data_IF_523618302866
#
_entry.id   IF_523618302866
#
_cell.length_a   1.000
_cell.length_b   1.000
_cell.length_c   1.000
_cell.angle_alpha   90.00
_cell.angle_beta   90.00
_cell.angle_gamma   90.00
#
_symmetry.space_group_name_H-M   'P 1'
#
loop_
_entity.id
_entity.type
_entity.pdbx_description
1 polymer ?
#
# COMPACT_ATOMS: atom_id res chain seq x y z
N UNK A 1 5.58 1.94 -36.24
CA UNK A 1 6.17 3.06 -36.46
C UNK A 1 5.38 3.64 -37.89
N UNK A 2 4.01 4.72 -37.66
CA UNK A 2 4.08 5.37 -38.55
C UNK A 2 4.83 6.91 -39.02
N UNK A 3 5.33 6.77 -40.20
CA UNK A 3 6.51 8.23 -40.20
C UNK A 3 5.43 8.87 -41.15
N UNK A 4 5.55 10.23 -40.64
CA UNK A 4 4.62 11.54 -41.48
C UNK A 4 5.46 12.40 -41.99
N UNK A 5 5.81 12.86 -43.05
CA UNK A 5 6.72 13.04 -44.49
C UNK A 5 7.35 15.00 -43.86
N UNK A 6 6.44 15.79 -43.04
CA UNK A 6 6.44 16.78 -42.75
C UNK A 6 7.34 17.21 -41.47
N UNK A 7 8.09 16.72 -40.86
CA UNK A 7 9.16 16.78 -40.65
C UNK A 7 10.70 16.97 -41.18
N UNK A 8 10.90 17.92 -41.54
CA UNK A 8 12.31 17.86 -42.29
C UNK A 8 13.47 17.73 -41.23
N UNK A 9 13.40 18.21 -40.55
CA UNK A 9 14.84 17.56 -39.44
C UNK A 9 13.53 16.14 -38.58
N UNK A 10 14.47 15.27 -38.66
CA UNK A 10 13.80 13.81 -38.58
C UNK A 10 13.40 13.59 -36.80
N UNK A 11 12.51 13.16 -36.79
CA UNK A 11 12.35 12.87 -34.75
C UNK A 11 13.66 12.42 -34.60
N UNK A 12 14.52 12.06 -34.91
CA UNK A 12 15.84 11.83 -34.29
C UNK A 12 16.22 13.21 -33.69
N UNK A 13 15.90 14.47 -33.88
CA UNK A 13 16.40 15.98 -33.33
C UNK A 13 15.31 16.23 -32.11
N UNK A 14 14.28 15.36 -31.57
CA UNK A 14 12.88 15.35 -31.01
C UNK A 14 13.25 14.71 -29.97
N UNK A 15 13.50 15.89 -28.34
CA UNK A 15 14.09 15.17 -27.41
C UNK A 15 13.75 13.99 -26.87
N UNK A 16 14.26 13.15 -26.95
CA UNK A 16 13.98 11.78 -25.91
C UNK A 16 14.43 11.68 -24.71
N UNK A 17 13.56 13.09 -24.03
CA UNK A 17 13.73 13.04 -22.20
C UNK A 17 13.24 11.90 -21.48
N UNK A 18 12.31 11.14 -22.25
CA UNK A 18 11.47 10.09 -21.32
C UNK A 18 11.40 8.47 -22.40
N UNK A 19 12.17 8.08 -21.37
CA UNK A 19 11.69 6.25 -22.50
C UNK A 19 11.14 5.63 -21.37
N UNK A 20 10.16 4.50 -22.08
CA UNK A 20 10.04 3.26 -21.47
C UNK A 20 10.48 2.21 -22.42
N UNK A 21 10.90 1.19 -21.81
CA UNK A 21 11.64 0.03 -22.19
C UNK A 21 11.06 -1.25 -22.00
N UNK A 22 10.43 -2.22 -22.37
CA UNK A 22 9.97 -3.50 -22.29
C UNK A 22 11.02 -4.38 -23.07
N UNK A 23 11.28 -5.50 -21.98
CA UNK A 23 11.84 -6.52 -22.46
C UNK A 23 13.36 -6.44 -23.23
N UNK A 24 13.70 -4.78 -23.20
CA UNK A 24 15.17 -4.21 -22.99
C UNK A 24 15.97 -5.27 -24.27
N UNK A 25 15.60 -5.94 -24.96
CA UNK A 25 16.19 -6.20 -26.29
C UNK A 25 16.32 -5.09 -27.15
N UNK A 26 15.84 -4.03 -27.35
CA UNK A 26 16.10 -3.01 -28.18
C UNK A 26 17.79 -2.22 -27.87
N UNK A 27 17.67 -2.11 -26.39
CA UNK A 27 19.08 -1.67 -25.85
C UNK A 27 20.01 -2.31 -26.19
N UNK A 28 19.64 -4.15 -25.84
CA UNK A 28 21.13 -4.37 -26.26
C UNK A 28 21.30 -4.38 -27.16
N UNK A 29 20.47 -4.46 -28.68
CA UNK A 29 20.86 -4.30 -30.02
C UNK A 29 21.18 -2.73 -30.04
N UNK A 30 21.39 -1.72 -28.93
CA UNK A 30 21.83 -0.30 -29.21
C UNK A 30 23.63 -0.49 -28.40
N UNK A 31 23.50 -1.26 -27.68
CA UNK A 31 24.89 -1.63 -27.27
C UNK A 31 25.94 -1.46 -27.74
N UNK A 32 26.86 -1.03 -28.15
CA UNK A 32 27.87 -1.01 -29.12
C UNK A 32 28.04 -0.95 -30.30
N UNK A 33 27.31 0.60 -30.54
CA UNK A 33 27.35 1.54 -31.64
C UNK A 33 27.84 2.78 -31.29
N UNK A 34 28.70 3.15 -31.81
CA UNK A 34 29.22 4.68 -31.58
C UNK A 34 28.03 5.88 -31.63
N UNK A 35 27.16 5.82 -32.51
CA UNK A 35 26.63 6.77 -32.91
C UNK A 35 25.52 7.10 -32.18
N UNK A 36 25.18 6.70 -30.61
CA UNK A 36 23.67 6.85 -30.01
C UNK A 36 23.83 8.51 -29.81
N UNK A 37 23.83 9.65 -30.21
CA UNK A 37 23.42 11.16 -29.97
C UNK A 37 22.11 10.82 -28.74
N UNK A 38 20.76 10.08 -29.38
CA UNK A 38 19.78 10.50 -28.11
C UNK A 38 19.79 9.64 -26.91
N UNK A 39 20.66 8.70 -26.87
CA UNK A 39 20.96 7.78 -25.14
C UNK A 39 21.41 8.82 -24.36
N UNK A 40 22.44 9.74 -25.00
CA UNK A 40 23.19 11.30 -23.99
C UNK A 40 21.70 12.26 -23.67
N UNK A 41 20.30 11.93 -24.27
CA UNK A 41 19.80 13.04 -24.08
C UNK A 41 18.07 12.37 -22.76
N UNK A 42 18.39 11.34 -22.81
CA UNK A 42 17.61 10.75 -21.87
C UNK A 42 17.86 11.36 -20.61
N UNK A 43 16.63 11.64 -19.92
CA UNK A 43 16.67 12.14 -18.80
C UNK A 43 15.39 11.29 -17.57
N UNK A 44 14.63 10.60 -17.66
CA UNK A 44 13.87 9.68 -17.21
C UNK A 44 13.91 8.48 -18.19
N UNK A 45 13.92 7.50 -17.34
CA UNK A 45 14.13 5.91 -18.12
C UNK A 45 13.05 5.11 -16.87
N UNK A 46 12.34 4.55 -17.45
CA UNK A 46 12.08 2.86 -16.82
C UNK A 46 12.07 1.85 -17.57
N UNK A 47 12.50 0.99 -16.43
CA UNK A 47 13.41 -0.86 -17.43
C UNK A 47 12.23 -1.88 -16.78
N UNK A 48 11.24 -2.62 -17.68
CA UNK A 48 10.54 -3.44 -17.30
C UNK A 48 11.23 -4.46 -17.72
N UNK A 49 11.62 -5.71 -16.76
CA UNK A 49 12.17 -6.91 -16.84
C UNK A 49 11.02 -8.08 -16.91
N UNK A 50 10.81 -8.70 -17.95
CA UNK A 50 9.90 -9.63 -18.16
C UNK A 50 10.62 -10.96 -18.46
N UNK A 51 9.72 -12.07 -18.54
CA UNK A 51 10.10 -13.44 -18.73
C UNK A 51 11.08 -13.59 -19.89
N UNK A 52 11.87 -14.41 -20.24
CA UNK A 52 12.82 -14.96 -21.82
C UNK A 52 13.35 -13.98 -21.91
N UNK A 53 13.94 -12.47 -21.16
CA UNK A 53 14.21 -11.23 -21.46
C UNK A 53 15.77 -11.57 -21.70
N UNK A 54 16.66 -10.44 -21.65
CA UNK A 54 18.34 -11.12 -21.77
C UNK A 54 18.92 -10.94 -21.11
N UNK A 55 19.60 -11.39 -20.00
CA UNK A 55 20.81 -10.96 -18.70
C UNK A 55 20.73 -9.29 -18.58
N UNK A 56 20.50 -8.53 -17.59
CA UNK A 56 20.41 -7.72 -17.41
C UNK A 56 21.79 -6.84 -17.13
N UNK A 57 22.71 -7.88 -16.80
CA UNK A 57 24.31 -7.37 -16.91
C UNK A 57 25.22 -7.51 -17.90
N UNK A 58 24.27 -7.58 -19.18
CA UNK A 58 24.77 -7.41 -20.89
C UNK A 58 24.57 -5.88 -20.65
N UNK A 59 23.61 -4.86 -19.76
CA UNK A 59 23.53 -3.87 -20.32
C UNK A 59 24.52 -3.00 -19.55
N UNK A 60 25.48 -2.18 -20.58
CA UNK A 60 26.38 -1.04 -20.21
C UNK A 60 26.29 0.62 -21.23
N UNK A 61 25.07 0.87 -21.06
CA UNK A 61 24.93 2.13 -22.12
C UNK A 61 24.91 2.87 -20.98
N UNK A 62 25.71 3.97 -20.96
CA UNK A 62 26.00 5.37 -20.17
C UNK A 62 24.69 6.17 -20.78
N UNK A 63 23.83 6.80 -19.62
CA UNK A 63 22.43 7.76 -19.74
C UNK A 63 23.41 8.77 -18.56
N UNK A 64 24.37 10.02 -19.36
CA UNK A 64 25.18 10.58 -19.26
C UNK A 64 23.89 11.58 -18.13
N UNK A 65 22.90 11.93 -18.36
CA UNK A 65 22.10 13.12 -18.40
C UNK A 65 20.32 12.55 -17.43
N UNK A 66 20.29 11.21 -16.97
CA UNK A 66 19.37 10.62 -16.17
C UNK A 66 19.41 11.16 -14.78
N UNK A 67 18.34 11.91 -15.01
CA UNK A 67 17.68 12.54 -13.16
C UNK A 67 16.45 11.63 -12.92
N UNK A 68 15.73 10.88 -13.27
CA UNK A 68 15.33 9.59 -13.23
C UNK A 68 15.28 8.36 -13.39
N UNK A 69 14.91 7.29 -12.52
CA UNK A 69 15.12 5.82 -12.72
C UNK A 69 14.51 5.26 -12.54
N UNK A 70 13.41 4.52 -12.91
CA UNK A 70 12.34 3.13 -12.68
C UNK A 70 12.66 1.88 -12.69
N UNK A 71 13.12 0.95 -12.25
CA UNK A 71 13.17 -0.20 -12.36
C UNK A 71 12.19 -1.02 -11.74
N UNK A 72 11.42 -2.09 -13.01
CA UNK A 72 10.16 -2.97 -12.37
C UNK A 72 10.46 -4.36 -12.99
N UNK A 73 10.44 -5.11 -12.32
CA UNK A 73 10.12 -6.52 -12.73
C UNK A 73 8.44 -7.16 -12.45
N UNK A 74 8.18 -7.83 -13.65
CA UNK A 74 6.46 -8.06 -13.96
C UNK A 74 7.21 -9.80 -13.46
N UNK A 75 8.44 -10.52 -12.81
CA UNK A 75 7.69 -11.55 -12.17
C UNK A 75 8.35 -11.80 -10.67
N UNK A 76 7.54 -12.02 -9.40
CA UNK A 76 7.80 -12.15 -8.39
C UNK A 76 8.61 -13.21 -8.21
N UNK A 77 8.50 -14.18 -8.54
CA UNK A 77 9.22 -15.97 -8.13
C UNK A 77 10.21 -16.29 -8.81
N UNK A 78 10.70 -15.65 -9.59
CA UNK A 78 11.73 -16.34 -10.72
C UNK A 78 13.72 -16.49 -10.02
N UNK A 79 14.31 -16.86 -9.59
CA UNK A 79 15.80 -16.78 -9.54
C UNK A 79 16.22 -16.31 -10.95
N UNK A 80 16.03 -14.62 -11.35
CA UNK A 80 16.71 -14.29 -12.17
C UNK A 80 17.76 -13.51 -11.39
N UNK A 81 19.03 -13.66 -12.26
CA UNK A 81 20.16 -12.86 -11.72
C UNK A 81 19.64 -11.01 -11.55
N UNK A 82 20.46 -10.86 -10.65
CA UNK A 82 20.50 -9.58 -9.88
C UNK A 82 20.55 -9.04 -11.36
N UNK A 83 19.64 -7.16 -10.97
CA UNK A 83 19.95 -6.48 -12.07
C UNK A 83 20.80 -5.46 -11.65
N UNK A 84 21.72 -4.84 -12.48
CA UNK A 84 22.74 -4.02 -12.25
C UNK A 84 22.61 -2.51 -12.33
N UNK A 85 21.67 -2.03 -11.14
CA UNK A 85 21.51 -1.65 -10.67
C UNK A 85 22.51 -0.19 -10.85
N UNK A 86 23.68 -0.43 -10.34
CA UNK A 86 24.73 0.59 -9.74
C UNK A 86 25.55 0.97 -11.81
N UNK A 87 25.07 0.56 -12.59
CA UNK A 87 25.91 0.57 -13.96
C UNK A 87 24.70 2.01 -14.57
N UNK A 88 24.00 2.36 -13.67
CA UNK A 88 23.07 3.58 -14.17
C UNK A 88 22.73 5.10 -13.00
N UNK A 89 23.76 4.64 -12.00
CA UNK A 89 23.79 5.89 -11.43
C UNK A 89 24.61 6.84 -11.74
N UNK A 90 24.18 7.90 -11.62
CA UNK A 90 25.27 8.76 -12.28
C UNK A 90 24.69 10.00 -11.12
N UNK A 91 25.60 10.86 -11.36
CA UNK A 91 25.80 12.38 -10.27
C UNK A 91 24.26 12.97 -10.71
N UNK A 92 23.64 13.35 -11.46
CA UNK A 92 22.77 13.73 -12.10
C UNK A 92 21.31 13.38 -11.51
N UNK A 93 21.95 11.73 -11.20
CA UNK A 93 20.50 11.33 -10.70
C UNK A 93 19.85 12.00 -8.90
N UNK A 94 18.01 11.94 -9.42
CA UNK A 94 17.43 12.82 -8.58
C UNK A 94 16.58 12.15 -7.87
N UNK A 95 16.12 11.03 -8.63
CA UNK A 95 14.95 10.26 -8.18
C UNK A 95 15.62 8.19 -8.55
N UNK A 96 15.10 7.49 -7.73
CA UNK A 96 15.56 6.02 -8.27
C UNK A 96 14.58 5.22 -7.82
N UNK A 97 13.44 4.48 -8.28
CA UNK A 97 12.91 3.44 -8.01
C UNK A 97 13.34 2.22 -7.87
N UNK A 98 12.75 1.61 -7.52
CA UNK A 98 13.19 0.09 -7.97
C UNK A 98 11.94 -1.08 -6.96
N UNK A 99 11.00 -1.78 -8.07
CA UNK A 99 9.99 -2.33 -7.98
C UNK A 99 10.14 -4.17 -8.00
N UNK A 100 9.78 -4.87 -7.13
CA UNK A 100 10.10 -6.38 -7.43
C UNK A 100 11.32 -7.16 -7.42
N UNK A 101 11.41 -8.07 -6.86
CA UNK A 101 12.77 -8.79 -7.58
C UNK A 101 14.29 -8.56 -7.27
N UNK A 102 15.34 -8.77 -7.50
CA UNK A 102 16.69 -8.66 -7.20
C UNK A 102 17.52 -7.67 -7.65
N UNK A 103 18.52 -6.96 -6.89
CA UNK A 103 19.45 -6.01 -7.64
C UNK A 103 20.82 -6.51 -7.17
N UNK A 104 21.72 -6.14 -7.62
CA UNK A 104 23.33 -5.39 -7.10
C UNK A 104 23.03 -4.81 -6.06
N UNK A 105 24.40 -4.57 -5.61
CA UNK A 105 24.94 -3.52 -3.91
C UNK A 105 24.99 -2.34 -4.65
N UNK A 106 23.80 -1.85 -5.19
CA UNK A 106 24.50 -0.46 -5.43
C UNK A 106 24.62 0.72 -4.18
N UNK A 107 24.45 0.66 -3.56
CA UNK A 107 24.60 1.51 -2.59
C UNK A 107 25.73 2.05 -2.32
N UNK A 108 27.16 1.66 -2.39
CA UNK A 108 28.13 2.61 -2.96
C UNK A 108 28.33 3.19 -4.28
N UNK A 109 27.73 2.75 -5.61
CA UNK A 109 27.54 3.76 -6.44
C UNK A 109 26.59 4.72 -6.05
N UNK A 110 25.90 5.03 -5.40
CA UNK A 110 24.82 5.95 -4.53
C UNK A 110 25.39 7.24 -4.51
N UNK A 111 26.73 7.05 -3.70
CA UNK A 111 27.28 8.29 -3.28
C UNK A 111 27.89 9.47 -4.38
N UNK A 112 28.04 9.08 -5.52
CA UNK A 112 28.11 9.92 -6.32
C UNK A 112 26.64 10.58 -6.95
N UNK A 113 25.53 10.02 -6.35
CA UNK A 113 24.00 10.61 -6.63
C UNK A 113 23.93 11.90 -5.39
N UNK A 114 24.68 12.89 -5.85
CA UNK A 114 24.59 14.14 -4.88
C UNK A 114 23.22 14.84 -5.42
N UNK A 115 22.59 14.62 -6.05
CA UNK A 115 20.78 14.93 -6.19
C UNK A 115 20.08 14.31 -5.88
N UNK A 116 20.01 13.48 -5.43
CA UNK A 116 19.52 12.00 -4.95
C UNK A 116 18.20 13.10 -4.22
N UNK A 117 16.84 12.74 -4.34
CA UNK A 117 15.99 13.37 -2.90
C UNK A 117 14.72 12.26 -3.13
N UNK A 118 14.96 11.38 -3.78
CA UNK A 118 13.79 10.50 -3.83
C UNK A 118 14.76 8.56 -3.94
N UNK A 119 14.60 8.07 -3.48
CA UNK A 119 15.21 6.64 -2.58
C UNK A 119 14.12 5.44 -2.83
N UNK A 120 13.69 4.85 -3.74
CA UNK A 120 12.26 4.05 -3.43
C UNK A 120 12.68 2.44 -3.68
N UNK A 121 13.24 1.82 -2.73
CA UNK A 121 13.31 0.54 -2.48
C UNK A 121 11.93 -0.24 -2.05
N UNK A 122 10.92 -0.92 -3.08
CA UNK A 122 10.27 -1.02 -2.13
C UNK A 122 10.45 -2.48 -2.04
N UNK A 123 9.51 -2.70 -1.06
CA UNK A 123 9.21 -3.82 0.47
C UNK A 123 9.98 -5.49 -0.40
N UNK A 124 9.70 -5.50 -1.71
CA UNK A 124 9.38 -6.82 -1.99
C UNK A 124 11.11 -7.17 -2.83
N UNK A 125 11.81 -5.83 -2.85
CA UNK A 125 13.18 -5.63 -3.57
C UNK A 125 14.23 -5.86 -2.78
N UNK A 126 15.04 -7.51 -3.01
CA UNK A 126 15.88 -7.83 -2.09
C UNK A 126 17.57 -7.32 -3.09
N UNK A 127 18.27 -6.62 -2.56
CA UNK A 127 19.70 -5.75 -2.60
C UNK A 127 20.66 -6.36 -2.21
N UNK A 128 21.22 -7.54 -3.12
CA UNK A 128 22.11 -8.69 -2.79
C UNK A 128 23.26 -8.12 -2.87
N UNK A 129 24.02 -9.00 -1.56
CA UNK A 129 25.21 -8.26 -0.68
C UNK A 129 24.52 -6.32 -0.15
N UNK A 130 23.36 -6.14 -0.27
CA UNK A 130 23.33 -4.66 0.71
C UNK A 130 23.71 -5.07 1.95
N UNK A 131 23.81 -3.75 2.60
CA UNK A 131 24.40 -3.73 4.46
C UNK A 131 23.38 -2.78 5.00
N UNK A 132 22.47 -2.83 5.66
CA UNK A 132 22.25 -1.83 6.77
C UNK A 132 23.16 -1.17 6.69
N UNK A 133 23.98 -0.83 7.65
CA UNK A 133 25.16 -0.01 8.11
C UNK A 133 25.42 0.79 7.04
N UNK A 134 26.13 0.48 5.73
CA UNK A 134 26.44 0.98 4.86
C UNK A 134 25.41 1.54 4.19
N UNK A 135 24.00 1.52 4.73
CA UNK A 135 22.97 2.07 3.28
C UNK A 135 22.72 3.42 4.62
N UNK A 136 23.00 3.38 6.06
CA UNK A 136 23.11 3.86 6.89
C UNK A 136 23.71 5.52 7.15
N UNK A 137 25.28 5.02 6.83
CA UNK A 137 26.55 5.61 6.73
C UNK A 137 26.32 6.89 5.30
N UNK A 138 25.32 5.86 4.18
CA UNK A 138 25.03 6.86 2.49
C UNK A 138 24.03 7.80 3.05
N UNK A 139 23.06 7.37 3.72
CA UNK A 139 21.69 8.34 3.84
C UNK A 139 22.30 9.66 5.01
N UNK A 140 23.16 9.24 5.84
CA UNK A 140 24.19 10.51 6.54
C UNK A 140 24.81 11.69 5.73
N UNK A 141 25.14 11.15 4.33
CA UNK A 141 25.83 11.87 3.35
C UNK A 141 24.98 12.28 2.71
N UNK A 142 23.64 12.31 2.50
CA UNK A 142 22.41 12.48 1.33
C UNK A 142 21.32 13.70 2.38
N UNK A 143 21.92 14.71 2.54
CA UNK A 143 20.98 15.34 3.12
C UNK A 143 19.85 15.87 2.22
N UNK A 144 19.57 15.91 1.58
CA UNK A 144 18.94 16.27 0.26
C UNK A 144 17.54 15.21 0.10
N UNK A 145 17.64 13.82 0.48
CA UNK A 145 16.64 13.03 1.02
C UNK A 145 15.35 13.92 1.06
N UNK A 146 14.13 13.84 0.83
CA UNK A 146 13.05 13.59 1.04
C UNK A 146 11.89 12.58 1.33
N UNK A 147 12.19 11.85 0.30
CA UNK A 147 11.53 10.76 -0.01
C UNK A 147 11.91 9.68 0.13
N UNK A 148 11.87 8.34 1.19
CA UNK A 148 12.83 7.06 1.20
C UNK A 148 11.83 6.25 1.40
N UNK A 149 12.32 4.76 0.71
CA UNK A 149 11.93 3.72 1.03
C UNK A 149 13.09 2.85 1.02
N UNK A 150 13.29 1.75 1.98
CA UNK A 150 13.99 0.79 2.83
C UNK A 150 13.99 -0.47 1.88
N UNK A 151 13.17 -0.82 1.81
CA UNK A 151 12.81 -2.13 1.44
C UNK A 151 13.59 -3.44 2.35
N UNK A 152 14.78 -4.17 1.78
CA UNK A 152 15.13 -4.93 2.31
C UNK A 152 16.72 -4.36 3.12
N UNK A 153 16.94 -3.41 3.09
CA UNK A 153 17.71 -2.35 3.83
C UNK A 153 17.54 -1.56 5.48
N UNK A 154 16.37 -1.69 5.21
CA UNK A 154 15.51 -1.80 6.90
C UNK A 154 16.63 -2.16 7.92
N UNK A 155 16.79 -0.95 9.20
CA UNK A 155 17.18 -1.30 10.04
C UNK A 155 16.81 0.21 11.36
N UNK A 156 17.00 -0.39 12.71
CA UNK A 156 16.92 0.56 13.77
C UNK A 156 18.25 1.82 13.36
N UNK A 157 19.32 1.14 13.30
CA UNK A 157 20.11 2.40 12.62
C UNK A 157 19.82 3.12 11.49
N UNK A 158 19.27 2.50 10.50
CA UNK A 158 18.93 3.40 9.66
C UNK A 158 17.84 4.47 9.90
N UNK A 159 16.64 4.12 10.79
CA UNK A 159 15.50 5.00 10.83
C UNK A 159 16.14 6.20 11.94
N UNK A 160 17.23 6.07 12.74
CA UNK A 160 17.50 6.52 13.03
C UNK A 160 18.44 7.86 12.26
N UNK A 161 19.08 7.14 11.67
CA UNK A 161 19.94 8.48 10.38
C UNK A 161 18.95 9.22 9.05
N UNK A 162 17.71 8.30 9.59
CA UNK A 162 16.60 9.43 8.52
C UNK A 162 15.76 10.38 9.48
N UNK A 163 15.11 9.57 10.69
CA UNK A 163 14.95 10.83 11.59
C UNK A 163 15.94 11.92 11.80
N UNK A 164 17.29 12.40 11.54
CA UNK A 164 17.98 13.20 11.42
C UNK A 164 17.83 14.26 10.34
N UNK A 165 16.76 13.55 9.57
CA UNK A 165 16.61 14.52 7.92
C UNK A 165 15.51 15.21 8.18
N UNK A 166 15.70 16.84 8.14
CA UNK A 166 14.53 17.72 8.45
C UNK A 166 14.26 17.91 7.20
N UNK A 167 14.13 17.86 6.56
CA UNK A 167 13.64 17.65 5.38
C UNK A 167 12.92 16.65 5.05
N UNK A 168 13.08 15.33 5.62
CA UNK A 168 12.00 14.14 5.16
C UNK A 168 11.04 14.38 5.11
N UNK A 169 9.82 14.29 4.38
CA UNK A 169 8.36 13.94 3.64
C UNK A 169 7.95 13.12 3.73
N UNK A 170 8.53 11.86 2.97
CA UNK A 170 7.96 10.63 2.95
C UNK A 170 8.95 9.76 3.70
N UNK A 171 8.76 8.63 4.29
CA UNK A 171 9.28 7.43 4.99
C UNK A 171 8.44 6.20 4.53
N UNK A 172 8.68 4.84 3.99
CA UNK A 172 8.71 3.61 4.12
C UNK A 172 9.72 2.88 4.63
N UNK A 173 9.20 2.57 5.59
CA UNK A 173 10.27 1.15 6.20
C UNK A 173 9.66 0.01 6.45
N UNK A 174 9.10 -1.09 5.72
CA UNK A 174 8.94 -1.90 5.47
C UNK A 174 9.29 -2.86 6.05
N UNK A 175 9.86 -4.28 7.14
CA UNK A 175 10.95 -4.96 6.87
C UNK A 175 10.21 -6.10 8.30
N UNK A 176 11.23 -7.37 7.80
CA UNK A 176 11.33 -8.38 9.09
C UNK A 176 11.70 -7.92 10.17
N UNK A 177 12.43 -6.72 10.41
CA UNK A 177 13.04 -6.13 11.01
C UNK A 177 12.11 -4.93 11.90
N UNK A 178 11.42 -4.87 13.21
CA UNK A 178 10.70 -3.92 13.80
C UNK A 178 11.39 -2.46 14.48
N UNK A 179 11.24 -2.08 14.12
CA UNK A 179 11.96 -0.56 14.67
C UNK A 179 11.44 -0.64 16.06
N UNK A 180 12.39 -0.73 17.35
CA UNK A 180 12.25 -0.85 18.48
C UNK A 180 12.32 0.59 19.24
N UNK A 181 11.77 0.08 20.62
CA UNK A 181 11.88 1.39 21.60
C UNK A 181 13.11 1.97 21.54
N UNK A 182 14.19 1.38 21.33
CA UNK A 182 15.24 1.68 21.98
C UNK A 182 16.15 2.64 20.46
N UNK A 183 15.97 2.13 19.35
CA UNK A 183 16.11 2.48 18.22
C UNK A 183 14.95 4.42 18.51
N UNK A 184 13.81 4.23 18.46
CA UNK A 184 12.64 5.22 18.63
C UNK A 184 13.66 6.47 19.38
N UNK A 185 14.04 6.15 21.19
CA UNK A 185 14.83 6.79 21.89
C UNK A 185 15.86 7.86 21.33
N UNK A 186 17.02 6.72 21.01
CA UNK A 186 17.70 6.93 20.36
C UNK A 186 17.62 8.42 18.80
N UNK A 187 16.41 8.01 18.01
CA UNK A 187 16.03 9.26 16.76
C UNK A 187 15.79 10.57 17.61
N UNK A 188 14.51 9.84 18.31
CA UNK A 188 14.23 11.55 19.96
C UNK A 188 15.41 12.12 20.41
N UNK A 189 16.69 12.03 20.14
CA UNK A 189 18.17 12.68 21.01
C UNK A 189 18.09 13.70 19.95
N UNK A 190 17.34 13.75 18.55
CA UNK A 190 17.53 14.92 17.27
C UNK A 190 16.66 15.71 18.08
N UNK A 191 17.08 17.45 17.75
CA UNK A 191 15.79 18.31 18.00
C UNK A 191 14.98 18.36 16.73
N UNK A 192 14.78 18.34 15.95
CA UNK A 192 13.67 17.98 14.57
C UNK A 192 13.36 16.79 14.18
N UNK A 193 13.34 15.44 14.66
CA UNK A 193 12.63 14.42 14.73
C UNK A 193 11.67 14.87 13.87
N UNK A 194 11.72 14.10 12.39
CA UNK A 194 10.06 13.68 11.25
C UNK A 194 9.65 15.33 11.19
N UNK A 195 10.28 16.54 11.54
CA UNK A 195 9.06 17.63 11.86
C UNK A 195 8.27 18.48 10.48
N UNK A 196 8.74 17.30 9.31
CA UNK A 196 8.47 17.40 7.98
C UNK A 196 7.50 16.58 7.29
N UNK A 197 7.69 15.57 8.24
CA UNK A 197 6.73 13.96 7.63
C UNK A 197 5.57 13.93 7.61
N UNK A 198 5.38 13.70 6.04
CA UNK A 198 3.64 13.80 5.68
C UNK A 198 3.42 12.33 5.47
N UNK A 199 3.85 11.55 5.17
CA UNK A 199 3.74 9.89 4.95
C UNK A 199 4.47 9.27 5.95
N UNK A 200 4.17 8.59 6.51
CA UNK A 200 4.84 6.99 7.26
C UNK A 200 4.32 5.99 6.54
N UNK A 201 5.04 5.20 6.46
CA UNK A 201 4.47 3.33 6.19
C UNK A 201 5.51 2.73 7.05
N UNK A 202 5.61 1.82 8.24
CA UNK A 202 6.32 1.52 9.43
C UNK A 202 5.83 0.60 9.89
N UNK A 203 6.63 -0.67 10.24
CA UNK A 203 6.41 -1.30 10.99
C UNK A 203 7.50 -1.21 12.41
N UNK A 204 6.96 -1.54 13.51
CA UNK A 204 7.35 -0.75 14.72
C UNK A 204 6.85 -2.09 16.44
N UNK A 205 7.55 -1.39 17.12
CA UNK A 205 6.78 -2.12 18.71
C UNK A 205 5.76 -0.88 18.81
N UNK A 206 5.25 -1.19 19.71
CA UNK A 206 3.55 -0.42 20.11
C UNK A 206 4.47 0.67 21.35
N UNK A 207 5.22 0.67 22.08
CA UNK A 207 5.84 1.86 22.44
C UNK A 207 6.72 2.65 22.00
N UNK A 208 7.23 1.98 21.13
CA UNK A 208 7.88 2.87 19.85
C UNK A 208 7.01 3.93 19.52
N UNK A 209 5.80 3.27 18.74
CA UNK A 209 4.89 3.94 18.51
C UNK A 209 4.13 4.79 19.11
N UNK A 210 3.59 4.70 20.38
CA UNK A 210 3.14 5.79 21.47
C UNK A 210 3.73 6.72 21.66
N UNK A 211 5.14 6.58 21.56
CA UNK A 211 6.28 7.94 22.03
C UNK A 211 6.14 8.54 20.67
N UNK A 212 6.57 7.96 19.22
CA UNK A 212 7.08 8.57 18.21
C UNK A 212 5.89 9.46 17.40
N UNK A 213 4.25 9.14 17.93
CA UNK A 213 3.04 9.28 16.79
C UNK A 213 2.70 10.25 17.56
N UNK A 214 3.29 11.00 18.63
CA UNK A 214 3.09 12.17 19.31
C UNK A 214 3.67 13.78 18.63
N UNK A 215 4.53 13.58 17.99
CA UNK A 215 5.50 14.09 17.55
C UNK A 215 5.76 14.57 16.09
N UNK A 216 4.81 13.91 15.38
CA UNK A 216 4.70 13.68 13.81
C UNK A 216 3.18 14.92 13.65
N UNK A 217 3.47 16.10 13.52
CA UNK A 217 2.30 16.77 13.58
C UNK A 217 2.10 17.41 12.36
N UNK A 218 2.45 16.91 11.32
CA UNK A 218 2.16 17.37 9.72
C UNK A 218 2.21 16.03 8.97
N UNK A 219 1.36 14.82 9.63
CA UNK A 219 1.11 13.34 9.20
C UNK A 219 -0.16 13.80 8.15
N UNK A 220 -0.23 13.00 6.98
CA UNK A 220 -1.21 13.29 6.55
C UNK A 220 -1.92 11.73 5.70
N UNK A 221 -0.78 11.27 6.09
CA UNK A 221 -0.66 8.93 5.85
C UNK A 221 -0.07 8.65 6.53
N UNK A 222 -0.32 7.59 7.19
CA UNK A 222 -0.38 6.72 8.49
C UNK A 222 0.02 5.19 7.73
N UNK A 223 0.90 4.36 7.50
CA UNK A 223 0.43 2.89 7.56
C UNK A 223 1.24 2.57 8.39
N UNK A 224 0.48 1.90 9.92
CA UNK A 224 1.72 1.58 10.55
C UNK A 224 1.02 0.15 11.41
N UNK A 225 2.27 -0.65 10.93
CA UNK A 225 2.10 -2.31 11.56
C UNK A 225 2.45 -2.57 13.11
N UNK A 226 1.75 -2.42 14.49
CA UNK A 226 2.53 -2.55 15.30
C UNK A 226 2.85 -4.18 15.90
N UNK A 227 3.62 -4.49 16.04
CA UNK A 227 4.17 -5.90 16.65
C UNK A 227 3.61 -6.28 17.97
N UNK A 228 3.39 -7.56 18.91
CA UNK A 228 3.29 -7.81 20.22
C UNK A 228 4.33 -7.90 21.02
N UNK A 229 5.66 -7.15 20.38
CA UNK A 229 6.46 -7.02 21.55
C UNK A 229 6.56 -6.10 22.65
N UNK A 230 6.41 -6.03 23.65
CA UNK A 230 6.60 -5.74 25.04
C UNK A 230 7.69 -5.26 25.60
N UNK A 231 7.97 -4.32 25.94
CA UNK A 231 9.42 -3.87 26.92
C UNK A 231 8.97 -3.65 28.64
N UNK A 232 9.95 -4.20 29.33
CA UNK A 232 9.51 -4.22 30.91
C UNK A 232 8.18 -3.55 31.24
N UNK A 233 7.65 -4.41 32.02
CA UNK A 233 6.59 -3.76 32.59
C UNK A 233 5.03 -3.02 31.39
N UNK A 234 5.47 -3.01 30.32
CA UNK A 234 4.10 -2.62 29.60
C UNK A 234 3.18 -3.22 29.69
N UNK A 235 1.77 -2.89 28.80
CA UNK A 235 0.62 -3.85 28.89
C UNK A 235 -0.21 -3.61 27.44
N UNK A 236 -0.58 -3.99 27.08
CA UNK A 236 -1.74 -4.01 25.60
C UNK A 236 -2.21 -2.86 26.10
N UNK A 237 -3.28 -2.96 27.04
CA UNK A 237 -4.20 -2.43 27.60
C UNK A 237 -3.99 -0.86 28.16
N UNK A 238 -2.84 -0.44 28.08
CA UNK A 238 -2.45 0.81 28.56
C UNK A 238 -1.68 1.25 27.18
N UNK A 239 -1.20 1.08 26.48
CA UNK A 239 -0.31 1.37 25.25
C UNK A 239 -1.31 1.12 23.76
N UNK A 240 -1.87 0.68 24.00
CA UNK A 240 -3.08 1.09 22.74
C UNK A 240 -3.66 1.82 22.70
N UNK A 241 -4.67 2.41 24.08
CA UNK A 241 -5.02 3.85 24.02
C UNK A 241 -4.14 4.82 23.90
N UNK A 242 -3.22 4.58 24.24
CA UNK A 242 -1.68 5.81 23.82
C UNK A 242 -1.67 5.95 22.56
N UNK A 243 -1.84 5.35 21.74
CA UNK A 243 -1.42 4.59 20.54
C UNK A 243 -2.75 5.57 19.68
N UNK A 244 -3.69 5.44 19.92
CA UNK A 244 -4.99 5.90 19.54
C UNK A 244 -4.71 7.59 19.66
N UNK A 245 -4.77 7.81 21.03
CA UNK A 245 -4.79 9.31 21.64
C UNK A 245 -3.71 9.94 20.91
N UNK A 246 -2.34 9.58 20.20
CA UNK A 246 -1.75 10.23 19.39
C UNK A 246 -1.79 10.89 18.44
N UNK A 247 -2.70 10.26 17.82
CA UNK A 247 -3.92 10.49 16.50
C UNK A 247 -4.81 11.63 16.70
N UNK A 248 -5.04 12.14 17.93
CA UNK A 248 -5.86 12.98 18.00
C UNK A 248 -5.15 14.20 17.42
N UNK A 249 -6.15 15.22 16.81
CA UNK A 249 -5.80 16.80 16.27
C UNK A 249 -4.70 16.54 15.25
N UNK A 250 -4.89 15.48 14.17
CA UNK A 250 -3.87 15.04 13.09
C UNK A 250 -4.97 15.26 12.00
N UNK A 251 -4.46 16.11 11.19
CA UNK A 251 -4.85 16.04 9.94
C UNK A 251 -4.90 15.04 8.91
N UNK A 252 -5.15 13.40 9.01
CA UNK A 252 -5.24 12.60 8.41
C UNK A 252 -5.78 12.16 7.38
N UNK A 253 -5.39 12.21 6.05
CA UNK A 253 -6.71 11.82 5.23
C UNK A 253 -6.67 9.91 4.77
N UNK A 254 -5.65 9.20 5.21
CA UNK A 254 -5.28 8.19 4.82
C UNK A 254 -4.86 7.80 6.19
N UNK A 255 -5.21 6.64 7.12
CA UNK A 255 -4.99 5.60 7.97
C UNK A 255 -5.46 5.01 7.80
N UNK A 256 -4.10 3.60 8.21
CA UNK A 256 -4.11 2.39 8.00
C UNK A 256 -3.39 1.71 9.44
N UNK A 257 -4.10 1.18 10.54
CA UNK A 257 -3.64 0.61 11.64
C UNK A 257 -3.72 -0.90 11.94
N UNK A 258 -2.58 -1.32 11.47
CA UNK A 258 -3.08 -3.10 11.93
C UNK A 258 -1.80 -3.36 13.24
N UNK A 259 -2.27 -4.47 13.68
CA UNK A 259 -1.42 -4.90 14.78
C UNK A 259 -1.53 -6.55 14.53
N UNK A 260 -0.57 -6.79 15.44
CA UNK A 260 0.23 -8.22 15.18
C UNK A 260 -1.27 -9.03 16.06
N UNK A 261 -1.46 -10.59 15.92
CA UNK A 261 -2.64 -11.08 16.52
C UNK A 261 -2.56 -11.52 18.49
N UNK A 262 -1.25 -11.17 18.26
CA UNK A 262 -0.55 -11.36 19.92
C UNK A 262 -0.39 -10.61 20.55
N UNK A 263 -1.26 -9.03 20.15
CA UNK A 263 -1.12 -8.40 20.86
C UNK A 263 -2.91 -8.06 21.09
N UNK A 264 -3.02 -8.07 22.85
CA UNK A 264 -4.21 -8.49 23.54
C UNK A 264 -4.89 -7.29 24.38
N UNK A 265 -6.11 -6.76 24.23
CA UNK A 265 -6.59 -5.77 24.76
C UNK A 265 -8.04 -5.46 24.69
N UNK A 266 -8.45 -5.09 25.58
CA UNK A 266 -9.71 -5.08 26.11
C UNK A 266 -9.90 -3.45 25.75
N UNK A 267 -10.32 -3.54 24.21
CA UNK A 267 -10.80 -2.41 23.60
C UNK A 267 -12.49 -2.33 24.24
N UNK A 268 -12.23 -0.34 24.22
CA UNK A 268 -13.37 -0.16 24.62
C UNK A 268 -13.90 1.64 23.76
N UNK A 269 -15.21 1.87 24.13
CA UNK A 269 -15.47 3.28 22.96
C UNK A 269 -14.91 3.99 23.88
N UNK A 270 -13.93 4.78 24.43
CA UNK A 270 -13.34 5.13 24.20
C UNK A 270 -11.82 5.28 23.58
N UNK A 271 -11.43 4.61 23.82
CA UNK A 271 -10.13 3.87 23.11
C UNK A 271 -10.44 4.96 21.58
N UNK A 272 -11.50 4.81 20.18
CA UNK A 272 -11.35 5.91 19.49
C UNK A 272 -12.08 7.13 19.92
N UNK A 273 -12.19 7.46 20.78
CA UNK A 273 -12.66 8.76 20.54
C UNK A 273 -12.03 9.79 19.48
N UNK A 274 -10.15 9.56 19.77
CA UNK A 274 -9.09 10.25 18.68
C UNK A 274 -9.88 10.30 17.18
N UNK A 275 -10.16 8.65 17.01
CA UNK A 275 -10.96 8.14 15.57
C UNK A 275 -11.79 8.88 15.11
N UNK A 276 -12.70 8.96 16.05
CA UNK A 276 -14.88 9.76 15.80
C UNK A 276 -14.15 11.11 15.64
N UNK A 277 -13.34 11.05 16.06
CA UNK A 277 -13.31 13.05 16.21
C UNK A 277 -12.99 13.02 15.14
N UNK A 278 -12.53 12.84 14.39
CA UNK A 278 -11.50 12.95 12.96
C UNK A 278 -12.44 13.74 11.90
N UNK A 279 -12.40 14.54 11.22
CA UNK A 279 -13.43 14.88 10.27
C UNK A 279 -12.55 15.23 8.82
N UNK A 280 -11.05 14.62 8.76
CA UNK A 280 -10.63 14.29 7.24
C UNK A 280 -10.40 13.44 6.82
N UNK A 281 -10.44 12.34 7.50
CA UNK A 281 -10.09 10.68 6.89
C UNK A 281 -10.72 10.29 5.81
N UNK A 282 -10.23 10.17 4.61
CA UNK A 282 -11.31 9.48 3.63
C UNK A 282 -10.99 8.09 3.25
N UNK A 283 -9.59 7.54 4.07
CA UNK A 283 -9.61 6.15 3.85
C UNK A 283 -9.13 5.85 5.32
N UNK A 284 -9.95 4.88 5.75
CA UNK A 284 -9.05 4.07 7.01
C UNK A 284 -9.44 2.56 7.28
N UNK A 285 -8.43 2.12 7.80
CA UNK A 285 -7.93 0.96 7.70
C UNK A 285 -7.80 0.25 8.66
N UNK A 286 -8.12 -0.72 9.70
CA UNK A 286 -8.05 -1.07 10.91
C UNK A 286 -8.15 -2.76 10.67
N UNK A 287 -6.75 -3.09 11.09
CA UNK A 287 -6.78 -5.23 11.41
C UNK A 287 -6.68 -5.50 12.46
N UNK A 288 -7.31 -6.06 13.52
CA UNK A 288 -7.17 -6.88 14.66
C UNK A 288 -8.55 -7.27 15.06
N UNK A 289 -8.01 -8.27 16.04
CA UNK A 289 -9.09 -8.86 16.89
C UNK A 289 -9.90 -8.29 17.86
N UNK A 290 -9.07 -7.49 18.12
CA UNK A 290 -9.84 -6.93 19.81
C UNK A 290 -11.13 -6.08 19.01
N UNK A 291 -11.11 -5.70 17.98
CA UNK A 291 -12.36 -5.46 17.23
C UNK A 291 -13.39 -6.25 17.48
N UNK A 292 -13.25 -7.54 17.45
CA UNK A 292 -14.34 -8.57 17.70
C UNK A 292 -14.50 -8.96 19.06
N UNK A 293 -14.29 -8.31 19.71
CA UNK A 293 -14.58 -8.59 21.33
C UNK A 293 -16.20 -7.94 21.57
N UNK A 294 -16.61 -8.77 22.53
CA UNK A 294 -18.31 -8.70 22.86
C UNK A 294 -18.62 -7.23 23.38
N UNK A 295 -17.83 -6.38 23.30
CA UNK A 295 -18.19 -4.98 24.12
C UNK A 295 -18.11 -3.53 23.41
N UNK A 296 -17.89 -3.88 22.22
CA UNK A 296 -17.58 -2.70 20.88
C UNK A 296 -18.48 -2.69 19.91
N UNK A 297 -19.65 -1.93 19.49
CA UNK A 297 -19.96 -1.77 18.46
C UNK A 297 -19.04 -0.79 17.01
N UNK A 298 -19.56 -1.25 16.03
CA UNK A 298 -18.72 -0.81 15.18
C UNK A 298 -18.75 0.97 14.73
N UNK A 299 -20.10 1.28 15.42
CA UNK A 299 -20.47 2.74 15.68
C UNK A 299 -19.81 3.60 16.74
N UNK A 300 -18.82 3.22 17.79
CA UNK A 300 -18.01 3.20 18.48
C UNK A 300 -16.68 2.97 17.78
N UNK A 301 -15.54 3.05 16.82
CA UNK A 301 -14.87 2.20 15.94
C UNK A 301 -15.28 3.95 15.26
N UNK A 302 -15.97 3.89 14.63
CA UNK A 302 -15.86 4.75 13.38
C UNK A 302 -15.92 6.23 13.40
N UNK A 303 -14.84 6.82 12.58
CA UNK A 303 -15.26 8.17 12.38
C UNK A 303 -16.89 9.17 12.26
N UNK A 304 -17.17 10.07 12.98
CA UNK A 304 -18.73 10.06 13.08
C UNK A 304 -18.73 11.27 11.35
N UNK A 305 -17.82 12.42 11.70
CA UNK A 305 -17.90 13.80 10.76
C UNK A 305 -16.69 13.24 9.24
N UNK A 306 -16.00 12.22 9.40
CA UNK A 306 -14.97 11.87 8.24
C UNK A 306 -15.52 12.23 6.89
N UNK A 307 -15.24 12.19 5.69
CA UNK A 307 -15.80 11.95 4.19
C UNK A 307 -14.96 10.71 3.90
N UNK A 308 -15.60 9.69 4.60
CA UNK A 308 -14.91 8.33 4.58
C UNK A 308 -15.26 7.87 2.80
N UNK A 309 -14.47 7.38 1.90
CA UNK A 309 -14.15 6.82 0.60
C UNK A 309 -13.82 5.61 0.12
N UNK A 310 -13.03 5.35 1.43
CA UNK A 310 -12.82 3.17 1.31
C UNK A 310 -12.42 3.07 2.99
N UNK A 311 -13.19 1.89 3.26
CA UNK A 311 -13.19 1.48 4.42
C UNK A 311 -13.00 0.03 4.42
N UNK A 312 -11.85 -0.39 5.84
CA UNK A 312 -11.53 -1.74 5.47
C UNK A 312 -11.08 -1.83 7.35
N UNK A 313 -12.03 -2.80 7.65
CA UNK A 313 -12.20 -3.25 9.23
C UNK A 313 -12.46 -4.57 8.80
N UNK A 314 -11.82 -5.23 9.96
CA UNK A 314 -11.36 -6.60 10.09
C UNK A 314 -11.66 -6.98 11.49
N UNK A 315 -12.77 -7.17 12.00
CA UNK A 315 -14.03 -7.24 12.78
C UNK A 315 -14.26 -8.99 13.16
N UNK A 316 -13.14 -9.91 13.70
CA UNK A 316 -13.42 -11.08 13.77
C UNK A 316 -14.18 -11.59 14.82
N UNK A 317 -14.99 -13.10 14.34
CA UNK A 317 -15.53 -13.60 15.48
C UNK A 317 -16.67 -12.87 16.06
N UNK A 318 -17.28 -12.00 15.32
CA UNK A 318 -18.93 -11.61 15.04
C UNK A 318 -19.65 -11.76 14.03
N UNK A 319 -21.10 -12.06 14.46
CA UNK A 319 -22.14 -11.73 13.11
C UNK A 319 -22.11 -10.18 12.62
N UNK A 320 -21.56 -10.08 11.35
CA UNK A 320 -22.11 -8.41 10.62
C UNK A 320 -23.25 -9.11 10.30
N UNK A 321 -24.46 -7.83 10.75
CA UNK A 321 -25.95 -8.08 10.32
C UNK A 321 -25.92 -6.48 9.39
N UNK A 322 -27.13 -6.51 9.04
CA UNK A 322 -27.84 -5.73 8.18
C UNK A 322 -28.33 -4.40 8.74
N UNK A 323 -28.18 -4.20 10.00
CA UNK A 323 -27.82 -3.41 10.83
C UNK A 323 -26.56 -2.80 10.48
N UNK A 324 -25.27 -3.33 11.21
CA UNK A 324 -24.03 -2.57 10.86
C UNK A 324 -24.12 -2.04 9.35
N UNK A 325 -24.29 -2.68 8.48
CA UNK A 325 -24.68 -2.51 7.14
C UNK A 325 -25.30 -0.99 7.07
N UNK A 326 -26.29 -0.89 7.37
CA UNK A 326 -26.97 0.07 7.47
C UNK A 326 -26.43 1.78 7.83
N UNK A 327 -25.92 1.26 9.14
CA UNK A 327 -25.46 2.37 9.82
C UNK A 327 -23.82 2.61 9.11
N UNK A 328 -23.01 2.31 8.59
CA UNK A 328 -22.25 2.50 7.55
C UNK A 328 -22.84 3.01 6.62
N UNK A 329 -23.44 2.66 5.88
CA UNK A 329 -24.07 3.50 4.05
C UNK A 329 -24.88 4.38 4.49
N UNK A 330 -25.40 4.43 5.71
CA UNK A 330 -25.84 6.09 6.04
C UNK A 330 -25.31 6.77 6.00
N UNK A 331 -24.29 6.59 7.25
CA UNK A 331 -22.75 7.30 7.49
C UNK A 331 -22.09 8.14 6.59
N UNK A 332 -21.96 7.11 5.59
CA UNK A 332 -20.87 7.37 4.36
C UNK A 332 -21.48 7.24 2.87
N UNK A 333 -22.26 8.05 2.31
CA UNK A 333 -22.86 8.22 1.04
C UNK A 333 -21.85 7.99 0.05
N UNK A 334 -20.90 8.30 0.32
CA UNK A 334 -19.50 8.43 -0.59
C UNK A 334 -18.73 7.53 -0.65
N UNK A 335 -19.01 6.41 0.16
CA UNK A 335 -18.31 5.38 0.20
C UNK A 335 -18.07 4.67 -1.10
N UNK A 336 -16.77 4.29 -1.71
CA UNK A 336 -16.73 3.89 -2.86
C UNK A 336 -16.24 2.26 -2.86
N UNK A 337 -15.50 1.75 -1.52
CA UNK A 337 -14.92 0.91 -1.48
C UNK A 337 -15.03 0.62 0.08
N UNK A 338 -15.49 -0.89 0.51
CA UNK A 338 -15.94 -1.19 1.62
C UNK A 338 -15.33 -2.76 2.07
N UNK A 339 -14.99 -2.83 2.52
CA UNK A 339 -13.64 -4.47 3.32
C UNK A 339 -14.23 -4.70 4.41
N UNK A 340 -15.26 -5.76 4.95
CA UNK A 340 -15.64 -5.97 5.93
C UNK A 340 -15.31 -7.50 6.09
N UNK A 341 -14.56 -7.77 7.56
CA UNK A 341 -14.04 -9.40 7.56
C UNK A 341 -15.16 -9.95 9.13
N UNK A 342 -15.98 -10.47 8.46
CA UNK A 342 -16.51 -11.04 9.87
C UNK A 342 -17.98 -11.67 9.29
N UNK A 343 -18.30 -12.58 10.22
CA UNK A 343 -19.79 -13.62 9.55
C UNK A 343 -20.71 -12.74 9.42
N UNK A 344 -21.09 -13.01 7.86
CA UNK A 344 -22.32 -12.35 7.38
C UNK A 344 -22.80 -13.32 6.11
N UNK A 345 -23.95 -13.54 6.53
CA UNK A 345 -25.35 -14.20 6.06
C UNK A 345 -25.77 -13.08 5.22
N UNK A 346 -25.61 -13.15 3.59
CA UNK A 346 -25.46 -12.83 2.28
C UNK A 346 -27.33 -12.59 2.03
N UNK A 347 -28.04 -14.22 2.44
CA UNK A 347 -29.50 -13.64 2.70
C UNK A 347 -29.76 -12.69 2.82
N UNK A 348 -29.22 -12.12 4.24
CA UNK A 348 -30.47 -10.88 5.13
C UNK A 348 -30.30 -9.65 4.20
N UNK A 349 -29.51 -9.63 3.10
CA UNK A 349 -29.42 -8.47 2.41
C UNK A 349 -30.78 -8.29 1.93
N UNK A 350 -31.57 -6.74 1.89
CA UNK A 350 -32.71 -6.51 1.55
C UNK A 350 -32.80 -6.71 -0.14
N UNK A 351 -33.57 -7.71 -0.43
CA UNK A 351 -34.31 -7.63 -1.91
C UNK A 351 -35.01 -6.24 -2.08
N UNK A 352 -35.79 -5.66 -1.51
CA UNK A 352 -36.35 -4.24 -1.83
C UNK A 352 -36.06 -2.99 -0.81
N UNK A 353 -35.77 -2.04 -1.52
CA UNK A 353 -35.69 -0.96 -1.04
C UNK A 353 -37.16 -0.80 -0.26
N UNK A 354 -37.84 -1.54 0.95
CA UNK A 354 -38.67 -1.35 1.25
C UNK A 354 -38.79 -0.18 2.23
N UNK A 355 -37.98 0.41 2.46
CA UNK A 355 -37.77 1.55 3.06
C UNK A 355 -37.31 2.54 2.16
N UNK A 356 -38.21 3.48 1.95
CA UNK A 356 -38.51 4.91 1.60
C UNK A 356 -37.12 5.80 1.31
N UNK A 357 -35.94 5.25 1.58
CA UNK A 357 -34.65 6.16 1.73
C UNK A 357 -33.62 5.57 1.00
N UNK A 358 -33.62 4.67 -0.38
CA UNK A 358 -33.07 4.27 -1.65
C UNK A 358 -31.87 3.51 -1.10
N UNK A 359 -30.91 3.35 -2.27
CA UNK A 359 -29.88 2.25 -2.21
C UNK A 359 -29.12 2.70 -0.67
N UNK A 360 -28.52 1.54 0.39
CA UNK A 360 -27.69 1.95 1.60
C UNK A 360 -26.31 2.56 0.74
N UNK A 361 -25.91 1.95 -0.13
CA UNK A 361 -24.63 2.37 -0.63
C UNK A 361 -24.10 2.77 -2.30
N UNK A 362 -25.09 4.44 -2.30
CA UNK A 362 -25.29 4.88 -3.14
C UNK A 362 -23.83 4.84 -4.44
N UNK A 363 -22.83 4.98 -3.82
CA UNK A 363 -21.36 5.09 -4.60
C UNK A 363 -20.63 4.14 -4.62
N UNK A 364 -21.10 2.90 -4.09
CA UNK A 364 -19.99 1.74 -3.50
C UNK A 364 -20.05 0.94 -4.93
N UNK A 365 -18.49 1.01 -5.18
CA UNK A 365 -18.18 0.40 -5.93
C UNK A 365 -17.18 -1.44 -6.31
N UNK A 366 -16.47 -1.19 -5.14
CA UNK A 366 -15.96 -2.59 -4.85
C UNK A 366 -16.60 -2.52 -3.34
N UNK A 367 -16.93 -3.71 -2.91
CA UNK A 367 -17.66 -4.48 -1.82
C UNK A 367 -17.19 -6.09 -1.31
N UNK A 368 -15.92 -6.08 -0.60
CA UNK A 368 -15.43 -7.56 0.25
C UNK A 368 -16.00 -7.65 1.44
N UNK A 369 -16.41 -9.19 1.16
CA UNK A 369 -16.97 -9.36 2.49
C UNK A 369 -16.66 -11.04 2.95
N UNK A 370 -15.45 -10.80 3.93
CA UNK A 370 -14.45 -12.09 4.33
C UNK A 370 -15.33 -13.07 5.57
N UNK A 371 -15.56 -13.95 5.24
CA UNK A 371 -16.66 -15.17 6.25
C UNK A 371 -17.78 -15.09 5.80
N UNK A 372 -18.33 -15.43 4.55
CA UNK A 372 -19.38 -15.50 4.56
C UNK A 372 -20.12 -16.98 5.27
N UNK A 373 -21.01 -16.98 5.76
CA UNK A 373 -21.80 -18.52 6.67
C UNK A 373 -22.20 -19.00 6.00
N UNK A 374 -22.24 -19.51 4.51
CA UNK A 374 -23.44 -19.62 3.25
C UNK A 374 -22.09 -20.73 2.59
N UNK A 375 -22.91 -22.12 2.69
CA UNK A 375 -22.19 -23.12 1.99
C UNK A 375 -23.01 -23.56 0.97
N UNK A 376 -22.30 -22.97 -0.25
CA UNK A 376 -22.87 -23.27 -1.66
C UNK A 376 -22.53 -24.77 -1.85
N UNK A 377 -24.20 -25.27 -2.72
CA UNK A 377 -23.54 -26.81 -2.86
C UNK A 377 -23.81 -26.60 -4.53
N UNK A 378 -23.19 -27.34 -5.38
CA UNK A 378 -22.93 -27.08 -6.27
C UNK A 378 -24.49 -27.24 -7.55
N UNK A 379 -25.03 -28.70 -7.24
CA UNK A 379 -26.47 -28.39 -7.66
C UNK A 379 -27.45 -26.80 -8.00
N UNK A 380 -27.05 -26.08 -6.63
CA UNK A 380 -27.99 -24.80 -6.00
C UNK A 380 -27.15 -23.25 -6.62
N UNK A 381 -25.70 -23.47 -6.70
CA UNK A 381 -24.81 -22.72 -6.44
C UNK A 381 -25.26 -21.31 -7.49
N UNK A 382 -25.68 -21.37 -8.54
CA UNK A 382 -26.42 -20.54 -9.82
C UNK A 382 -27.50 -20.09 -9.27
N UNK A 383 -28.50 -20.27 -8.82
CA UNK A 383 -29.59 -20.00 -8.17
C UNK A 383 -29.52 -19.13 -7.30
N UNK A 384 -28.66 -19.52 -6.37
CA UNK A 384 -28.46 -18.59 -5.26
C UNK A 384 -27.59 -17.48 -5.06
N UNK A 385 -26.92 -17.98 -6.10
CA UNK A 385 -25.67 -16.70 -6.77
C UNK A 385 -26.10 -15.32 -7.31
N UNK A 386 -27.81 -15.70 -8.27
CA UNK A 386 -28.35 -15.09 -9.23
C UNK A 386 -29.17 -14.39 -7.90
N UNK A 387 -29.18 -14.61 -6.84
CA UNK A 387 -30.52 -14.25 -5.81
C UNK A 387 -29.69 -13.02 -4.83
N UNK A 388 -28.43 -13.75 -4.73
CA UNK A 388 -27.23 -12.16 -4.33
C UNK A 388 -27.14 -11.48 -5.19
N UNK A 389 -26.61 -11.63 -6.53
CA UNK A 389 -26.55 -10.32 -7.21
C UNK A 389 -27.65 -9.26 -7.29
N UNK A 390 -28.98 -9.99 -7.31
CA UNK A 390 -29.96 -9.17 -7.58
C UNK A 390 -30.35 -7.93 -5.61
N UNK A 391 -29.83 -8.65 -4.63
CA UNK A 391 -29.59 -8.01 -3.55
C UNK A 391 -28.73 -7.04 -3.11
N UNK A 392 -27.53 -7.18 -4.34
CA UNK A 392 -26.17 -6.36 -3.80
C UNK A 392 -26.17 -5.74 -5.06
N UNK A 393 -27.17 -5.44 -6.09
CA UNK A 393 -27.35 -4.31 -6.78
C UNK A 393 -28.50 -3.47 -6.61
N UNK A 394 -29.62 -4.55 -5.57
CA UNK A 394 -30.69 -3.40 -4.41
C UNK A 394 -29.63 -2.53 -3.87
N UNK A 395 -28.78 -2.71 -3.05
CA UNK A 395 -28.18 -2.12 -1.84
C UNK A 395 -27.06 -1.20 -2.37
N UNK A 396 -26.01 -1.68 -3.69
CA UNK A 396 -25.02 -0.70 -4.25
C UNK A 396 -25.61 -0.81 -5.89
N UNK A 397 -26.06 0.53 -6.37
CA UNK A 397 -26.46 0.30 -7.92
C UNK A 397 -25.05 0.20 -8.91
N UNK A 398 -23.92 1.27 -8.06
CA UNK A 398 -22.96 1.29 -8.71
C UNK A 398 -21.94 0.27 -9.14
N UNK A 399 -22.10 -0.91 -7.87
CA UNK A 399 -21.05 -2.01 -7.84
C UNK A 399 -20.65 -2.32 -8.98
N UNK A 400 -18.99 -2.58 -8.92
CA UNK A 400 -18.57 -2.94 -10.03
C UNK A 400 -17.53 -4.20 -9.77
N UNK A 401 -17.29 -4.14 -8.61
CA UNK A 401 -16.70 -5.79 -7.80
C UNK A 401 -16.98 -6.18 -6.56
N UNK A 402 -17.46 -7.91 -6.40
CA UNK A 402 -18.20 -7.92 -5.20
C UNK A 402 -16.54 -8.88 -5.51
N UNK A 403 -16.66 -9.73 -3.58
CA UNK A 403 -15.80 -10.57 -3.87
C UNK A 403 -16.05 -11.25 -2.07
N UNK A 404 -16.72 -12.30 -1.57
CA UNK A 404 -17.06 -13.12 -0.56
C UNK A 404 -15.42 -14.18 -0.59
N UNK A 405 -15.21 -13.74 0.27
CA UNK A 405 -13.77 -14.81 0.67
C UNK A 405 -14.56 -15.64 2.15
N UNK A 406 -14.58 -16.83 1.23
CA UNK A 406 -14.63 -17.60 3.14
C UNK A 406 -13.33 -18.31 2.99
N UNK A 407 -13.21 -18.89 4.42
CA UNK A 407 -12.05 -19.40 4.60
C UNK A 407 -11.77 -20.63 4.28
N UNK A 408 -10.26 -21.18 4.25
CA UNK A 408 -9.91 -22.29 3.22
C UNK A 408 -9.95 -23.35 3.39
N UNK A 409 -11.63 -23.48 3.51
CA UNK A 409 -12.03 -24.92 3.72
C UNK A 409 -13.25 -25.04 2.46
N UNK A 410 -13.74 -23.98 2.45
CA UNK A 410 -15.32 -23.33 1.23
C UNK A 410 -14.75 -22.65 -0.48
N UNK A 411 -15.78 -22.67 -0.70
CA UNK A 411 -15.70 -21.87 -1.93
C UNK A 411 -15.81 -20.79 -2.26
N UNK A 412 -14.87 -19.80 -2.15
CA UNK A 412 -15.01 -18.58 -2.49
C UNK A 412 -15.76 -18.09 -3.96
N UNK A 413 -16.91 -16.70 -3.63
CA UNK A 413 -17.58 -16.21 -4.98
C UNK A 413 -16.61 -15.18 -5.42
N UNK A 414 -16.11 -14.96 -6.43
CA UNK A 414 -16.08 -13.52 -6.94
C UNK A 414 -16.94 -13.57 -8.28
N UNK A 415 -17.51 -11.79 -7.93
CA UNK A 415 -18.38 -11.35 -8.80
C UNK A 415 -17.56 -10.19 -9.52
N UNK A 416 -17.43 -10.17 -10.60
CA UNK A 416 -17.20 -8.38 -11.80
C UNK A 416 -18.41 -8.23 -12.62
N UNK A 417 -19.24 -7.35 -12.01
CA UNK A 417 -20.01 -6.28 -12.99
C UNK A 417 -19.62 -5.72 -13.96
N UNK A 418 -19.84 -5.80 -14.89
CA UNK A 418 -19.58 -4.24 -16.33
C UNK A 418 -20.95 -4.15 -16.80
N UNK A 419 -20.62 -2.43 -16.72
CA UNK A 419 -22.04 -1.67 -16.83
C UNK A 419 -21.47 -1.71 -18.11
N UNK A 420 -22.70 -1.80 -19.50
CA UNK A 420 -22.68 -1.66 -20.79
C UNK A 420 -23.26 -0.21 -20.97
N UNK A 421 -22.32 0.31 -22.21
CA UNK A 421 -23.35 1.86 -22.81
C UNK A 421 -24.50 1.75 -22.69
N UNK A 422 -25.25 0.71 -23.05
CA UNK A 422 -26.81 0.81 -23.20
C UNK A 422 -27.41 0.70 -21.71
N UNK A 423 -27.14 1.10 -20.43
CA UNK A 423 -27.09 0.82 -19.30
C UNK A 423 -27.40 -0.88 -18.48
N UNK A 424 -26.81 -1.83 -19.88
CA UNK A 424 -27.45 -3.17 -19.16
C UNK A 424 -26.09 -3.53 -18.35
N UNK A 425 -26.25 -4.01 -16.95
CA UNK A 425 -25.05 -4.55 -16.59
C UNK A 425 -25.17 -6.22 -16.89
N UNK A 426 -23.66 -6.64 -17.22
CA UNK A 426 -23.57 -7.96 -17.05
C UNK A 426 -22.72 -8.40 -16.11
N UNK A 427 -22.99 -9.75 -15.18
CA UNK A 427 -22.66 -10.08 -14.03
C UNK A 427 -21.41 -11.46 -14.25
N UNK A 428 -20.16 -11.26 -13.92
CA UNK A 428 -19.22 -12.85 -14.78
C UNK A 428 -19.24 -13.16 -12.72
N UNK A 429 -19.67 -14.50 -12.88
CA UNK A 429 -18.69 -14.73 -11.64
C UNK A 429 -17.91 -15.78 -12.34
N UNK A 430 -17.60 -16.81 -10.86
CA UNK A 430 -16.76 -17.81 -10.58
C UNK A 430 -16.62 -18.23 -9.05
N UNK A 431 -16.45 -19.58 -8.40
CA UNK A 431 -16.56 -19.93 -7.55
C UNK A 431 -15.53 -20.96 -7.56
N UNK A 432 -14.63 -21.13 -6.33
CA UNK A 432 -13.66 -21.79 -6.63
C UNK A 432 -13.67 -23.11 -5.14
N UNK A 433 -14.20 -24.17 -5.85
CA UNK A 433 -14.40 -25.39 -5.01
C UNK A 433 -13.51 -26.13 -4.36
N UNK A 434 -12.21 -26.08 -4.85
CA UNK A 434 -11.04 -26.65 -3.98
C UNK A 434 -9.85 -25.85 -4.53
N UNK A 435 -8.95 -25.91 -3.30
CA UNK A 435 -7.39 -25.34 -3.44
C UNK A 435 -6.35 -26.06 -4.52
N UNK A 436 -6.73 -27.36 -4.03
CA UNK A 436 -6.13 -28.42 -5.47
C UNK A 436 -6.96 -28.62 -6.62
N UNK A 437 -6.22 -28.09 -7.74
CA UNK A 437 -6.23 -28.46 -9.02
C UNK A 437 -4.52 -27.46 -9.61
#
# INVERSE_FOLDING_TARGET
MKTCQRFTAPARNVCWKQSEMRNYMALLNMNGRPDFGYARMIRSQELVFGPGGPDPSAMRMPLPLLEHLTIRHDQLHVQVNPVVVSGFITPRLKSLEVRHGRTDNFIPALAQAQQLTQLLIREDVEVVGGDPQAFGDLVRLMPSLTHVSTGSLCSGQVFVELARLPIMEHLSMYSHTDIDIDDTIQALEASQVFINLKSLYITMQASAAAILLPLLRRLETLTIHINSVLTGGEDHGQIIPDIFNALQDKSLVSLNISFAMEVQTNATAEMFDPLRASTSLKRLLITHNFLGMENISLDNVLPVSSPIESLVIWYFGHDLDVEALGQIGSRYPRLRELDLLGEFDLDQLPLNNDNSNGPLFPALQNLSLTQTSQILIEETADAQVRSWVDKLFAIAPDLQFFESVEGSLHPSVKMRFLRQTNGMTNCFWSHRWTIDD
#
